data_IF_464321662610
#
_entry.id   IF_464321662610
#
_cell.length_a   1.000
_cell.length_b   1.000
_cell.length_c   1.000
_cell.angle_alpha   90.00
_cell.angle_beta   90.00
_cell.angle_gamma   90.00
#
_symmetry.space_group_name_H-M   'P 1'
#
loop_
_entity.id
_entity.type
_entity.pdbx_description
1 polymer ?
#
# COMPACT_ATOMS: atom_id res chain seq x y z
N UNK A 1 20.10 13.29 9.09
CA UNK A 1 19.84 12.95 7.86
C UNK A 1 18.16 13.22 7.63
N UNK A 2 17.16 14.21 7.13
CA UNK A 2 16.37 14.38 6.32
C UNK A 2 15.53 13.57 5.33
N UNK A 3 14.55 12.87 6.11
CA UNK A 3 13.80 11.35 5.30
C UNK A 3 13.21 12.52 4.29
N UNK A 4 13.14 12.07 2.89
CA UNK A 4 12.04 12.37 1.80
C UNK A 4 10.97 11.77 2.19
N UNK A 5 10.02 12.07 2.45
CA UNK A 5 8.49 11.77 2.54
C UNK A 5 8.25 10.93 1.45
N UNK A 6 7.73 12.28 0.23
CA UNK A 6 7.31 12.22 -1.09
C UNK A 6 8.04 11.02 -1.30
N UNK A 7 9.55 10.78 -1.97
CA UNK A 7 10.05 9.52 -2.23
C UNK A 7 10.01 8.15 -1.52
N UNK A 8 9.82 8.18 -0.32
CA UNK A 8 9.45 7.26 0.23
C UNK A 8 7.86 6.41 -0.04
N UNK A 9 6.98 7.55 -0.42
CA UNK A 9 5.62 6.82 -0.42
C UNK A 9 6.03 6.35 -1.66
N UNK A 10 6.37 6.80 -2.49
CA UNK A 10 6.28 6.51 -4.12
C UNK A 10 7.35 5.47 -4.63
N UNK A 11 8.13 5.38 -3.61
CA UNK A 11 8.62 3.91 -3.76
C UNK A 11 7.98 2.84 -2.98
N UNK A 12 7.41 3.00 -1.97
CA UNK A 12 6.26 2.09 -1.98
C UNK A 12 4.76 1.88 -2.91
N UNK A 13 4.23 2.79 -3.38
CA UNK A 13 3.56 2.77 -4.20
C UNK A 13 3.81 2.22 -5.53
N UNK A 14 5.02 2.66 -6.35
CA UNK A 14 5.88 1.79 -7.26
C UNK A 14 5.40 -0.10 -6.53
N UNK A 15 5.85 -0.23 -5.14
CA UNK A 15 6.26 -2.10 -4.98
C UNK A 15 4.77 -2.22 -5.02
N UNK A 16 3.35 -1.43 -5.10
CA UNK A 16 2.16 -2.05 -5.23
C UNK A 16 1.89 -2.06 -6.46
N UNK A 17 2.54 -2.18 -7.54
CA UNK A 17 2.38 -2.65 -8.82
C UNK A 17 3.16 -3.61 -9.47
N UNK A 18 3.85 -4.23 -8.54
CA UNK A 18 4.07 -5.68 -8.67
C UNK A 18 2.58 -6.93 -8.79
N UNK A 19 3.20 -7.80 -9.73
CA UNK A 19 2.89 -9.01 -9.23
C UNK A 19 2.07 -10.38 -8.50
N UNK A 20 3.51 -10.20 -7.97
CA UNK A 20 3.98 -10.39 -6.92
C UNK A 20 2.69 -10.59 -5.56
N UNK A 21 1.75 -11.28 -4.97
CA UNK A 21 1.08 -11.22 -3.72
C UNK A 21 1.91 -10.48 -2.94
N UNK A 22 3.28 -11.72 -2.77
CA UNK A 22 3.49 -11.51 -1.03
C UNK A 22 4.69 -9.82 -1.35
N UNK A 23 5.00 -9.26 -2.42
CA UNK A 23 5.33 -7.66 -2.50
C UNK A 23 4.49 -7.05 -2.28
N UNK A 24 3.56 -6.91 -2.84
CA UNK A 24 2.01 -6.34 -2.91
C UNK A 24 1.98 -5.83 -1.51
N UNK A 25 1.86 -7.29 -1.04
CA UNK A 25 0.84 -7.15 0.58
C UNK A 25 1.90 -6.89 1.53
N UNK A 26 3.35 -7.10 1.55
CA UNK A 26 4.00 -6.46 2.34
C UNK A 26 4.67 -4.75 2.21
N UNK A 27 4.41 -4.27 0.92
CA UNK A 27 3.99 -2.63 0.67
C UNK A 27 2.82 -2.26 1.74
N UNK A 28 1.86 -3.17 1.26
CA UNK A 28 0.53 -2.42 1.99
C UNK A 28 0.96 -2.43 3.88
N UNK A 29 1.37 -3.63 3.87
CA UNK A 29 1.70 -3.23 5.66
C UNK A 29 2.61 -2.45 5.99
N UNK A 30 3.68 -2.51 4.98
CA UNK A 30 5.21 -1.15 5.17
C UNK A 30 4.08 0.19 5.59
N UNK A 31 3.23 0.09 4.46
CA UNK A 31 2.66 1.36 4.72
C UNK A 31 1.73 2.19 5.88
N UNK A 32 0.73 0.57 6.06
CA UNK A 32 -0.02 0.95 7.33
C UNK A 32 1.35 1.25 8.82
N UNK A 33 1.98 0.49 8.68
CA UNK A 33 2.85 0.48 9.63
C UNK A 33 3.50 2.34 9.69
N UNK A 34 4.19 2.87 8.86
CA UNK A 34 4.21 4.00 8.59
C UNK A 34 3.40 5.24 8.88
N UNK A 35 1.75 4.72 8.57
CA UNK A 35 0.83 5.26 8.96
C UNK A 35 0.60 5.65 10.05
N UNK A 36 0.76 4.43 11.05
CA UNK A 36 0.49 4.30 12.60
C UNK A 36 1.52 4.62 13.55
N UNK A 37 2.83 4.67 13.23
CA UNK A 37 3.89 4.44 14.08
C UNK A 37 4.68 5.31 13.36
N UNK A 38 4.65 5.76 12.11
CA UNK A 38 5.77 6.62 11.66
C UNK A 38 5.71 8.13 11.97
N UNK A 39 6.55 8.97 11.29
CA UNK A 39 6.47 10.57 11.55
C UNK A 39 4.69 11.09 10.38
N UNK A 40 4.12 11.77 11.42
CA UNK A 40 2.80 12.06 11.03
C UNK A 40 2.77 12.99 9.80
N UNK A 41 4.19 13.08 9.38
CA UNK A 41 4.27 14.31 7.93
C UNK A 41 3.76 13.04 6.90
N UNK A 42 4.33 11.70 6.99
CA UNK A 42 3.71 10.49 6.36
C UNK A 42 2.17 10.20 6.22
N UNK A 43 1.60 10.33 7.02
CA UNK A 43 -0.09 10.10 6.97
C UNK A 43 -0.45 11.42 6.24
N UNK A 44 -0.41 12.72 6.61
CA UNK A 44 -0.70 14.13 6.09
C UNK A 44 -0.39 14.26 4.64
N UNK A 45 0.85 13.45 4.32
CA UNK A 45 1.27 13.66 2.66
C UNK A 45 0.52 12.59 1.93
N UNK A 46 -0.20 11.59 2.35
CA UNK A 46 -1.10 10.54 1.87
C UNK A 46 -2.35 10.83 1.77
N UNK A 47 -2.95 12.01 3.02
CA UNK A 47 -4.10 13.05 2.45
C UNK A 47 -4.00 13.54 1.68
N UNK A 48 -3.22 14.46 1.61
CA UNK A 48 -2.81 15.26 0.30
C UNK A 48 -3.62 14.74 -1.00
N UNK A 49 -2.93 13.30 -1.28
CA UNK A 49 -3.43 12.76 -2.45
C UNK A 49 -4.56 11.95 -3.13
N UNK A 50 -5.21 12.44 -3.89
CA UNK A 50 -6.51 11.93 -4.14
C UNK A 50 -7.00 10.28 -4.53
N UNK A 51 -5.30 9.95 -4.64
CA UNK A 51 -5.65 8.65 -4.61
C UNK A 51 -4.17 7.67 -4.10
N UNK A 52 -4.15 7.03 -3.16
CA UNK A 52 -3.26 6.12 -3.16
C UNK A 52 -2.99 4.78 -3.59
N UNK A 53 -3.74 3.54 -3.71
CA UNK A 53 -3.84 2.43 -4.15
C UNK A 53 -5.03 2.34 -5.17
N UNK A 54 -4.61 1.53 -6.48
CA UNK A 54 -5.66 1.15 -7.39
C UNK A 54 -5.37 -0.41 -7.69
N UNK A 55 -5.81 -0.87 -6.52
CA UNK A 55 -5.61 -2.54 -6.31
C UNK A 55 -6.68 -3.12 -6.58
N UNK A 56 -8.12 -2.70 -6.64
CA UNK A 56 -9.80 -2.95 -6.83
C UNK A 56 -9.55 -4.73 -8.21
N UNK A 57 -8.86 -4.85 -9.29
CA UNK A 57 -8.23 -5.58 -9.42
C UNK A 57 -7.49 -6.52 -9.69
N UNK A 58 -6.54 -6.53 -8.59
CA UNK A 58 -5.72 -7.12 -8.38
C UNK A 58 -5.80 -8.62 -7.66
N UNK A 59 -4.92 -9.48 -9.13
CA UNK A 59 -4.88 -10.94 -8.80
C UNK A 59 -3.84 -11.10 -9.29
N UNK A 60 -3.43 -12.06 -8.37
CA UNK A 60 -1.73 -13.31 -8.29
C UNK A 60 -2.64 -14.32 -8.72
N UNK A 61 -2.39 -14.86 -9.69
CA UNK A 61 -2.60 -16.32 -10.42
C UNK A 61 -1.28 -17.29 -10.02
N UNK A 62 -0.78 -16.85 -9.31
CA UNK A 62 0.71 -17.77 -8.77
C UNK A 62 0.15 -18.88 -7.80
N UNK A 63 -0.49 -19.80 -8.13
CA UNK A 63 -1.00 -21.13 -6.93
C UNK A 63 -2.09 -20.64 -6.19
N UNK A 64 -2.31 -21.43 -5.31
CA UNK A 64 -3.84 -21.46 -4.40
C UNK A 64 -3.13 -19.74 -3.71
N UNK A 65 -2.24 -20.04 -2.92
CA UNK A 65 -2.12 -18.71 -1.97
C UNK A 65 -2.26 -17.44 -2.65
N UNK A 66 -1.73 -16.96 -4.08
CA UNK A 66 -1.53 -15.87 -4.91
C UNK A 66 -3.19 -15.30 -4.91
N UNK A 67 -4.21 -16.46 -5.16
CA UNK A 67 -5.61 -16.56 -5.93
C UNK A 67 -6.41 -16.45 -4.26
N UNK A 68 -6.13 -16.63 -3.31
CA UNK A 68 -6.69 -16.29 -2.14
C UNK A 68 -6.15 -14.92 -1.38
N UNK A 69 -4.85 -14.70 -1.58
CA UNK A 69 -4.31 -13.53 -0.68
C UNK A 69 -4.84 -12.09 -1.66
N UNK A 70 -4.66 -12.17 -2.92
CA UNK A 70 -5.70 -11.60 -3.43
C UNK A 70 -6.99 -10.51 -3.16
N UNK A 71 -7.94 -11.27 -2.44
CA UNK A 71 -8.96 -11.10 -1.82
C UNK A 71 -8.53 -9.93 -0.97
N UNK A 72 -7.74 -10.45 0.07
CA UNK A 72 -7.28 -9.82 1.02
C UNK A 72 -6.95 -8.35 1.11
N UNK A 73 -5.76 -8.18 0.13
CA UNK A 73 -4.90 -7.64 -1.11
C UNK A 73 -6.01 -6.48 -1.54
N UNK A 74 -6.69 -6.25 -1.98
CA UNK A 74 -8.32 -5.69 -2.36
C UNK A 74 -8.98 -4.89 -1.65
N UNK A 75 -9.27 -5.53 -0.14
CA UNK A 75 -10.14 -5.27 1.11
C UNK A 75 -8.80 -4.49 1.66
N UNK A 76 -7.89 -4.64 1.93
CA UNK A 76 -6.68 -3.94 2.91
C UNK A 76 -6.45 -2.74 2.08
N UNK A 77 -6.09 -2.62 1.09
CA UNK A 77 -5.76 -1.62 -0.01
C UNK A 77 -6.63 -0.18 0.21
N UNK A 78 -8.18 -0.78 0.14
CA UNK A 78 -9.75 0.03 0.33
C UNK A 78 -9.23 0.34 1.54
N UNK A 79 -9.23 -0.34 2.48
CA UNK A 79 -9.20 0.03 3.91
C UNK A 79 -7.88 1.55 4.14
N UNK A 80 -6.84 1.46 3.63
CA UNK A 80 -5.84 1.51 3.75
C UNK A 80 -5.54 3.08 2.96
N UNK A 81 -6.83 3.20 1.87
CA UNK A 81 -7.39 4.76 1.04
C UNK A 81 -8.37 5.05 1.94
N UNK A 82 -9.54 4.38 2.93
CA UNK A 82 -10.03 5.37 3.51
C UNK A 82 -9.32 6.02 4.79
N UNK A 83 -8.58 5.15 5.37
CA UNK A 83 -7.71 5.76 6.79
C UNK A 83 -6.76 7.03 6.23
N UNK A 84 -6.45 7.24 5.49
CA UNK A 84 -5.28 8.07 4.83
C UNK A 84 -6.61 9.69 4.25
N UNK A 85 -7.97 9.18 4.20
CA UNK A 85 -8.93 10.74 4.29
C UNK A 85 -8.79 11.21 5.26
#
# INVERSE_FOLDING_TARGET
MNVNIPQLADSLFERTTNSSWVVVFKSLITTHHLMVYGNERFIQYLASRNTLFNLSNFLDKSGLQGYDMSTFIRRYSRYLNEKAV
#
